data_IF_325989397987
#
_entry.id   IF_325989397987
#
_cell.length_a   1.000
_cell.length_b   1.000
_cell.length_c   1.000
_cell.angle_alpha   90.00
_cell.angle_beta   90.00
_cell.angle_gamma   90.00
#
_symmetry.space_group_name_H-M   'P 1'
#
loop_
_entity.id
_entity.type
_entity.pdbx_description
1 polymer ?
#
# COMPACT_ATOMS: atom_id res chain seq x y z
N UNK A 1 -46.30 5.58 20.64
CA UNK A 1 -46.29 4.97 19.49
C UNK A 1 -44.44 5.31 18.98
N UNK A 2 -43.49 4.31 19.41
CA UNK A 2 -42.23 4.55 18.90
C UNK A 2 -41.69 3.01 19.23
N UNK A 3 -42.75 1.99 19.32
CA UNK A 3 -41.99 0.20 19.91
C UNK A 3 -41.04 -0.23 18.19
N UNK A 4 -41.65 -0.25 17.32
CA UNK A 4 -41.80 -0.86 15.95
C UNK A 4 -40.68 -0.75 15.34
N UNK A 5 -39.92 0.70 15.46
CA UNK A 5 -38.74 1.31 14.76
C UNK A 5 -37.62 1.14 15.46
N UNK A 6 -37.70 0.95 16.92
CA UNK A 6 -36.49 0.47 17.65
C UNK A 6 -36.16 -0.68 18.11
N UNK A 7 -37.24 -1.63 17.87
CA UNK A 7 -37.26 -3.14 17.68
C UNK A 7 -36.94 -3.46 16.43
N UNK A 8 -36.70 -3.05 15.40
CA UNK A 8 -35.87 -3.13 14.29
C UNK A 8 -34.60 -2.82 14.07
N UNK A 9 -34.73 -1.58 14.42
CA UNK A 9 -33.22 -1.59 14.66
C UNK A 9 -32.61 -2.08 15.79
N UNK A 10 -32.64 -2.35 16.72
CA UNK A 10 -32.31 -3.63 17.68
C UNK A 10 -32.30 -4.84 17.33
N UNK A 11 -32.86 -5.29 15.82
CA UNK A 11 -32.86 -6.82 15.26
C UNK A 11 -31.85 -6.61 14.20
N UNK A 12 -31.66 -4.99 13.81
CA UNK A 12 -30.58 -5.40 12.63
C UNK A 12 -28.93 -4.65 13.79
N UNK A 13 -29.18 -4.89 14.55
CA UNK A 13 -27.96 -4.93 15.24
C UNK A 13 -27.59 -5.91 15.89
N UNK A 14 -28.27 -6.81 16.31
CA UNK A 14 -28.00 -7.89 17.03
C UNK A 14 -27.56 -8.86 15.70
N UNK A 15 -28.14 -8.86 14.68
CA UNK A 15 -28.12 -9.55 13.27
C UNK A 15 -26.57 -9.04 13.45
N UNK A 16 -25.77 -7.78 13.16
CA UNK A 16 -24.91 -7.60 12.85
C UNK A 16 -23.99 -7.94 13.77
N UNK A 17 -24.35 -7.93 14.84
CA UNK A 17 -23.58 -8.73 15.92
C UNK A 17 -23.34 -10.04 16.23
N UNK A 18 -24.29 -10.73 15.45
CA UNK A 18 -24.41 -12.03 15.13
C UNK A 18 -23.93 -13.22 13.97
N UNK A 19 -23.77 -12.16 12.83
CA UNK A 19 -22.90 -12.01 11.90
C UNK A 19 -21.81 -11.44 11.64
N UNK A 20 -21.16 -11.05 12.90
CA UNK A 20 -19.58 -11.09 13.08
C UNK A 20 -19.79 -12.07 14.55
N UNK A 21 -19.44 -13.70 13.66
CA UNK A 21 -19.04 -14.69 14.52
C UNK A 21 -18.26 -14.00 14.76
N UNK A 22 -18.28 -14.20 16.76
CA UNK A 22 -16.99 -13.69 17.54
C UNK A 22 -16.63 -15.52 17.07
N UNK A 23 -15.27 -16.33 17.26
CA UNK A 23 -14.85 -17.29 17.15
C UNK A 23 -15.12 -18.55 16.47
N UNK A 24 -15.37 -18.42 15.33
CA UNK A 24 -14.60 -19.39 14.81
C UNK A 24 -12.99 -20.18 15.99
N UNK A 25 -12.88 -20.37 16.30
CA UNK A 25 -11.52 -20.76 17.14
C UNK A 25 -11.65 -21.95 16.03
N UNK A 26 -11.04 -21.93 14.95
CA UNK A 26 -10.44 -22.89 14.19
C UNK A 26 -9.22 -23.52 15.23
N UNK A 27 -9.46 -25.17 15.52
CA UNK A 27 -9.18 -26.13 16.55
C UNK A 27 -7.61 -25.88 15.12
N UNK A 28 -6.81 -25.41 14.87
CA UNK A 28 -5.88 -25.76 13.73
C UNK A 28 -4.65 -26.63 14.78
N UNK A 29 -5.25 -27.41 14.58
CA UNK A 29 -3.92 -28.25 15.53
C UNK A 29 -2.59 -27.65 15.53
N UNK A 30 -1.53 -27.58 16.30
CA UNK A 30 -0.08 -27.32 16.37
C UNK A 30 0.69 -27.70 15.20
N UNK A 31 0.10 -29.14 14.61
CA UNK A 31 1.11 -29.34 13.41
C UNK A 31 0.67 -28.81 11.81
N UNK A 32 -1.10 -28.02 11.85
CA UNK A 32 -1.05 -28.20 10.84
C UNK A 32 -0.81 -26.27 10.55
N UNK A 33 -0.86 -25.70 11.08
CA UNK A 33 -0.10 -23.86 11.10
C UNK A 33 0.81 -23.78 10.74
N UNK A 34 2.36 -24.42 11.40
CA UNK A 34 3.27 -24.56 11.41
C UNK A 34 3.79 -25.68 10.00
N UNK A 35 3.33 -26.70 9.18
CA UNK A 35 3.06 -26.85 8.09
C UNK A 35 2.72 -25.73 7.00
N UNK A 36 1.70 -25.14 7.43
CA UNK A 36 1.23 -23.81 6.35
C UNK A 36 2.62 -23.20 6.19
N UNK A 37 3.05 -22.75 7.39
CA UNK A 37 4.17 -21.93 7.81
C UNK A 37 5.71 -22.12 6.72
N UNK A 38 6.21 -23.18 6.74
CA UNK A 38 7.12 -24.07 6.05
C UNK A 38 6.38 -23.87 4.69
N UNK A 39 5.21 -24.29 4.19
CA UNK A 39 4.89 -24.22 3.01
C UNK A 39 5.28 -22.81 2.32
N UNK A 40 4.39 -22.01 2.88
CA UNK A 40 4.50 -20.44 2.32
C UNK A 40 5.56 -20.10 2.41
N UNK A 41 7.06 -20.28 3.10
CA UNK A 41 8.36 -19.57 3.29
C UNK A 41 8.93 -20.44 2.19
N UNK A 42 8.76 -21.79 1.91
CA UNK A 42 9.51 -22.23 0.61
C UNK A 42 9.06 -21.78 -0.50
N UNK A 43 7.33 -21.41 -0.94
CA UNK A 43 7.29 -20.91 -1.96
C UNK A 43 7.47 -19.41 -2.18
N UNK A 44 7.34 -18.32 -1.35
CA UNK A 44 8.22 -17.34 -1.24
C UNK A 44 9.74 -17.54 -1.67
N UNK A 45 10.67 -18.60 -1.11
CA UNK A 45 12.27 -18.73 -1.40
C UNK A 45 12.27 -18.97 -2.73
N UNK A 46 11.13 -19.97 -3.61
CA UNK A 46 11.43 -20.06 -4.92
C UNK A 46 11.16 -19.16 -5.87
N UNK A 47 10.07 -18.38 -5.72
CA UNK A 47 9.55 -17.25 -6.42
C UNK A 47 10.99 -16.14 -6.72
N UNK A 48 11.41 -16.30 -5.43
CA UNK A 48 12.70 -14.80 -5.16
C UNK A 48 13.82 -15.55 -5.72
N UNK A 49 14.00 -17.12 -5.97
CA UNK A 49 15.70 -17.31 -6.45
C UNK A 49 15.23 -17.07 -7.80
N UNK A 50 13.60 -17.87 -8.90
CA UNK A 50 13.51 -16.93 -10.04
C UNK A 50 13.61 -15.89 -10.41
N UNK A 51 15.03 -16.01 -10.97
CA UNK A 51 15.54 -14.10 -11.54
C UNK A 51 16.03 -14.57 -13.01
N UNK A 52 15.83 -13.78 -13.89
CA UNK A 52 15.95 -13.46 -15.24
C UNK A 52 17.38 -13.07 -15.64
N UNK A 53 17.81 -12.63 -16.53
CA UNK A 53 18.95 -12.20 -16.99
C UNK A 53 18.93 -10.62 -17.12
N UNK A 54 17.13 -10.10 -17.30
CA UNK A 54 17.44 -9.03 -17.18
C UNK A 54 17.01 -8.32 -15.47
N UNK A 55 16.18 -8.88 -15.02
CA UNK A 55 15.97 -8.53 -13.80
C UNK A 55 17.85 -8.58 -12.93
N UNK A 56 18.76 -9.81 -12.63
CA UNK A 56 19.85 -9.53 -12.36
C UNK A 56 20.84 -8.10 -13.03
N UNK A 57 20.36 -8.17 -14.33
CA UNK A 57 21.14 -6.75 -14.91
C UNK A 57 20.50 -5.42 -14.56
N UNK A 58 19.36 -5.19 -14.49
CA UNK A 58 18.80 -3.97 -13.70
C UNK A 58 19.38 -4.29 -12.10
N UNK A 59 18.91 -5.10 -11.56
CA UNK A 59 19.51 -5.24 -10.23
C UNK A 59 21.10 -4.65 -9.87
N UNK A 60 22.36 -5.33 -10.50
CA UNK A 60 23.53 -4.98 -10.76
C UNK A 60 23.21 -3.65 -10.53
N UNK A 61 22.90 -2.62 -11.41
CA UNK A 61 23.15 -1.44 -11.93
C UNK A 61 22.43 -0.65 -10.64
N UNK A 62 21.17 -0.64 -10.39
CA UNK A 62 20.72 -0.31 -9.08
C UNK A 62 21.84 -0.06 -7.96
N UNK A 63 21.95 -1.66 -7.77
CA UNK A 63 23.08 -1.79 -6.47
C UNK A 63 24.07 -0.41 -6.63
N UNK A 64 24.75 -0.35 -7.84
CA UNK A 64 25.67 0.04 -8.38
C UNK A 64 25.92 1.58 -7.77
N UNK A 65 24.65 2.25 -7.91
CA UNK A 65 24.39 3.67 -8.06
C UNK A 65 24.36 3.55 -6.57
N UNK A 66 23.64 3.02 -5.72
CA UNK A 66 22.76 2.90 -4.86
C UNK A 66 24.15 2.90 -3.30
N UNK A 67 25.29 2.07 -4.00
CA UNK A 67 26.29 2.18 -3.06
C UNK A 67 27.22 3.77 -3.23
N UNK A 68 27.43 4.35 -4.24
CA UNK A 68 27.74 5.51 -4.84
C UNK A 68 27.33 6.82 -4.44
N UNK A 69 25.75 6.75 -4.34
CA UNK A 69 25.15 7.67 -3.25
C UNK A 69 26.00 7.93 -2.24
N UNK A 70 25.62 6.88 -1.60
CA UNK A 70 26.21 7.22 0.08
C UNK A 70 27.28 8.17 0.35
N UNK A 71 28.30 8.42 -0.51
CA UNK A 71 29.55 8.88 -0.58
C UNK A 71 29.44 10.47 -0.47
N UNK A 72 28.60 10.76 -1.75
CA UNK A 72 28.07 12.29 -1.97
C UNK A 72 26.81 12.60 -1.85
N UNK A 73 26.68 13.65 -0.09
CA UNK A 73 25.59 14.14 0.53
C UNK A 73 25.30 15.32 -0.05
N UNK A 74 24.72 15.76 -1.23
CA UNK A 74 24.03 16.87 -1.27
C UNK A 74 23.50 16.96 -2.98
N UNK A 75 21.93 16.59 -3.34
CA UNK A 75 21.53 17.28 -4.36
C UNK A 75 19.90 17.15 -3.85
N UNK A 76 19.31 17.84 -4.42
CA UNK A 76 17.56 18.88 -3.61
C UNK A 76 16.39 17.56 -4.27
N UNK A 77 17.63 16.71 -5.28
CA UNK A 77 16.21 15.10 -6.08
C UNK A 77 16.24 14.37 -5.29
N UNK A 78 14.83 14.06 -5.79
CA UNK A 78 14.67 12.74 -4.77
C UNK A 78 14.97 11.47 -5.14
N UNK A 79 15.42 10.66 -4.36
CA UNK A 79 16.22 9.23 -4.17
C UNK A 79 15.63 8.55 -5.20
N UNK A 80 14.13 8.48 -5.88
CA UNK A 80 13.82 7.62 -6.98
C UNK A 80 14.37 8.49 -8.35
N UNK A 81 14.10 9.79 -8.29
CA UNK A 81 14.43 10.80 -9.56
C UNK A 81 15.80 10.61 -10.08
N UNK A 82 17.06 10.56 -9.08
CA UNK A 82 18.15 10.47 -8.88
C UNK A 82 18.86 9.11 -10.03
N UNK A 83 18.17 8.12 -9.57
CA UNK A 83 18.34 6.89 -9.50
C UNK A 83 17.87 6.26 -11.51
N UNK A 84 16.59 6.63 -11.59
CA UNK A 84 15.74 6.80 -12.71
C UNK A 84 16.93 7.90 -13.86
N UNK A 85 17.66 8.81 -13.75
CA UNK A 85 18.71 9.28 -14.28
C UNK A 85 20.35 8.60 -14.30
N UNK A 86 20.16 8.07 -12.84
CA UNK A 86 21.41 7.01 -13.28
C UNK A 86 21.11 5.88 -14.19
N UNK A 87 20.33 5.32 -13.95
CA UNK A 87 19.91 4.10 -15.05
C UNK A 87 19.70 4.13 -16.72
N UNK A 88 19.26 5.81 -16.96
CA UNK A 88 19.35 6.56 -18.59
C UNK A 88 20.69 6.43 -18.83
N UNK A 89 21.80 7.06 -17.67
CA UNK A 89 22.59 6.86 -18.42
C UNK A 89 23.45 5.77 -18.48
N UNK A 90 22.96 4.24 -18.17
CA UNK A 90 23.78 3.38 -18.58
C UNK A 90 22.71 3.07 -19.46
N UNK A 91 22.07 3.32 -20.02
CA UNK A 91 21.74 3.43 -21.70
C UNK A 91 20.21 2.40 -20.92
N UNK A 92 20.09 2.46 -20.12
CA UNK A 92 18.52 1.20 -19.64
C UNK A 92 17.03 2.58 -20.09
N UNK A 93 16.42 2.04 -20.31
CA UNK A 93 14.63 2.59 -20.34
C UNK A 93 13.66 2.70 -19.40
N UNK A 94 14.42 3.21 -18.15
CA UNK A 94 13.97 3.68 -16.84
C UNK A 94 13.11 4.62 -16.75
N UNK A 95 11.66 4.95 -16.35
CA UNK A 95 10.83 5.89 -15.88
C UNK A 95 10.50 5.95 -14.27
N UNK A 96 9.82 7.12 -13.86
CA UNK A 96 9.53 7.26 -12.66
C UNK A 96 7.75 7.16 -13.17
N UNK A 97 7.05 5.91 -12.18
CA UNK A 97 5.99 5.88 -12.33
C UNK A 97 5.15 5.90 -10.94
N UNK A 98 3.93 6.84 -11.38
CA UNK A 98 2.85 7.20 -10.16
C UNK A 98 1.86 6.32 -10.37
N UNK A 99 1.44 5.63 -9.52
CA UNK A 99 0.19 4.88 -9.36
C UNK A 99 -0.91 5.90 -8.50
N UNK A 100 -2.19 6.09 -8.85
CA UNK A 100 -3.20 6.54 -7.62
C UNK A 100 -4.40 5.94 -7.95
N UNK A 101 -5.09 5.50 -7.22
CA UNK A 101 -6.36 4.65 -6.90
C UNK A 101 -7.36 5.36 -5.75
N UNK A 102 -8.94 5.39 -6.63
CA UNK A 102 -9.82 5.97 -6.27
C UNK A 102 -10.42 4.90 -4.87
N UNK A 103 -10.95 5.50 -3.83
CA UNK A 103 -11.97 4.37 -2.54
C UNK A 103 -12.48 3.88 -3.05
N UNK A 104 -12.76 2.47 -2.92
CA UNK A 104 -13.71 1.63 -3.38
C UNK A 104 -13.83 0.77 -2.10
N UNK A 105 -14.91 0.03 -2.30
CA UNK A 105 -15.26 -1.11 -1.43
C UNK A 105 -14.50 -1.46 -0.54
N UNK A 106 -13.72 -1.24 0.61
CA UNK A 106 -12.71 -2.37 1.58
C UNK A 106 -11.24 -2.13 0.78
N UNK A 107 -10.89 -0.51 -0.14
CA UNK A 107 -9.68 -0.33 -0.74
C UNK A 107 -9.94 1.18 -0.42
N UNK A 108 -9.20 1.63 0.63
CA UNK A 108 -9.01 3.37 0.62
C UNK A 108 -8.15 3.92 -0.53
N UNK A 109 -8.61 5.37 -1.08
CA UNK A 109 -7.28 5.58 -1.91
C UNK A 109 -5.92 5.76 -1.31
N UNK A 110 -5.28 5.90 -2.40
CA UNK A 110 -3.90 5.93 -1.74
C UNK A 110 -3.64 6.45 -3.38
N UNK A 111 -2.03 6.78 -3.77
CA UNK A 111 -0.80 7.30 -4.58
C UNK A 111 0.72 6.32 -4.16
N UNK A 112 1.50 5.82 -4.81
CA UNK A 112 2.28 5.57 -4.93
C UNK A 112 3.42 5.90 -6.05
N UNK A 113 5.04 5.55 -5.84
CA UNK A 113 6.09 6.09 -7.00
C UNK A 113 6.88 5.06 -7.04
N UNK A 114 7.05 4.33 -8.00
CA UNK A 114 7.98 3.42 -8.37
C UNK A 114 8.79 3.75 -9.34
N UNK A 115 9.89 2.73 -9.73
CA UNK A 115 10.42 2.86 -11.12
C UNK A 115 10.25 1.49 -11.71
N UNK A 116 10.08 2.03 -13.36
CA UNK A 116 9.95 0.87 -14.18
C UNK A 116 10.87 0.97 -15.12
N UNK A 117 10.85 0.05 -16.04
CA UNK A 117 12.42 0.10 -16.29
C UNK A 117 12.34 -1.37 -17.67
N UNK A 118 11.99 -0.92 -18.58
CA UNK A 118 11.55 -1.66 -20.15
C UNK A 118 13.11 -2.04 -20.26
N UNK A 119 13.21 -3.82 -20.60
CA UNK A 119 14.46 -3.87 -21.05
C UNK A 119 13.82 -4.97 -22.43
N UNK A 120 14.43 -4.75 -23.44
CA UNK A 120 14.71 -6.12 -24.30
C UNK A 120 15.59 -7.00 -23.77
N UNK A 121 14.90 -8.17 -24.22
CA UNK A 121 15.38 -9.71 -23.54
C UNK A 121 16.03 -9.91 -24.93
N UNK A 122 15.66 -10.28 -26.06
CA UNK A 122 15.90 -10.41 -27.70
C UNK A 122 15.87 -9.27 -28.36
N UNK A 123 16.82 -9.17 -29.18
CA UNK A 123 16.81 -8.20 -30.41
C UNK A 123 16.36 -8.76 -31.63
N UNK A 124 16.05 -10.09 -31.26
CA UNK A 124 15.26 -10.59 -32.82
C UNK A 124 13.93 -10.99 -32.81
N UNK A 125 13.52 -10.50 -31.47
CA UNK A 125 12.26 -10.77 -30.67
C UNK A 125 11.74 -9.84 -30.30
N UNK A 126 11.33 -8.35 -30.40
CA UNK A 126 10.53 -7.41 -30.08
C UNK A 126 9.93 -7.50 -28.58
N UNK A 127 9.95 -8.09 -28.10
CA UNK A 127 9.63 -8.25 -26.74
C UNK A 127 10.13 -7.37 -25.51
N UNK A 128 9.61 -6.41 -25.07
CA UNK A 128 9.78 -5.78 -24.03
C UNK A 128 9.16 -6.03 -22.75
N UNK A 129 10.64 -6.46 -22.02
CA UNK A 129 10.19 -6.94 -20.93
C UNK A 129 9.73 -5.66 -19.47
N UNK A 130 9.09 -5.48 -19.10
CA UNK A 130 8.34 -4.44 -18.14
C UNK A 130 8.93 -5.22 -16.77
N UNK A 131 9.79 -4.28 -16.28
CA UNK A 131 10.70 -4.33 -15.14
C UNK A 131 10.31 -3.51 -13.65
N UNK A 132 9.39 -4.01 -12.75
CA UNK A 132 9.61 -3.00 -11.52
C UNK A 132 10.76 -2.96 -10.57
N UNK A 133 10.63 -1.55 -10.32
CA UNK A 133 12.29 -1.23 -9.26
C UNK A 133 11.13 -0.65 -8.29
N UNK A 134 11.70 -1.36 -7.15
CA UNK A 134 11.28 -0.57 -5.75
C UNK A 134 12.35 -0.50 -4.79
N UNK A 135 12.70 0.75 -4.59
CA UNK A 135 14.23 0.85 -3.39
C UNK A 135 13.72 0.22 -2.20
N UNK A 136 12.44 0.72 -1.49
CA UNK A 136 11.86 0.36 -0.26
C UNK A 136 11.07 -0.51 0.23
N UNK A 137 10.47 -1.36 -0.39
CA UNK A 137 9.89 -2.63 -1.13
C UNK A 137 9.64 -3.40 0.59
N UNK A 138 10.63 -3.94 1.16
CA UNK A 138 10.76 -4.81 2.61
C UNK A 138 9.57 -3.58 3.55
N UNK A 139 10.34 -2.23 3.37
CA UNK A 139 9.36 -1.59 4.50
C UNK A 139 7.68 -1.61 4.00
N UNK A 140 7.16 -2.01 3.20
CA UNK A 140 5.86 -1.43 2.48
C UNK A 140 5.09 -3.18 3.32
N UNK A 141 6.28 -3.68 3.78
CA UNK A 141 5.66 -4.92 4.61
C UNK A 141 5.15 -5.10 6.11
N UNK A 142 6.00 -3.82 6.82
CA UNK A 142 6.39 -3.95 8.21
C UNK A 142 4.74 -3.98 9.28
N UNK A 143 4.82 -4.65 9.84
CA UNK A 143 3.91 -4.80 11.05
C UNK A 143 4.07 -4.59 12.58
N UNK A 144 3.13 -3.97 13.33
CA UNK A 144 3.27 -3.32 14.70
C UNK A 144 3.41 -4.48 15.36
N UNK A 145 2.99 -5.74 15.88
CA UNK A 145 3.27 -6.84 16.13
C UNK A 145 3.14 -7.91 15.67
N UNK A 146 4.44 -8.28 14.20
CA UNK A 146 4.45 -9.52 13.52
C UNK A 146 4.42 -10.71 14.55
N UNK A 147 4.22 -11.84 14.11
CA UNK A 147 4.07 -13.65 14.47
C UNK A 147 5.70 -13.59 13.87
N UNK A 148 6.28 -14.43 14.65
CA UNK A 148 7.92 -15.03 14.14
C UNK A 148 7.79 -15.35 12.81
N UNK A 149 7.14 -16.43 12.74
CA UNK A 149 6.99 -16.61 11.15
C UNK A 149 6.92 -15.24 10.48
N UNK A 150 6.15 -14.44 10.03
CA UNK A 150 5.99 -13.36 9.67
C UNK A 150 7.13 -12.62 9.16
N UNK A 151 7.88 -12.47 10.61
CA UNK A 151 9.47 -11.52 10.56
C UNK A 151 10.31 -12.32 9.60
N UNK A 152 10.18 -13.94 10.13
CA UNK A 152 11.07 -14.82 9.01
C UNK A 152 10.80 -14.27 7.47
N UNK A 153 9.26 -14.17 7.30
CA UNK A 153 9.14 -13.97 5.48
C UNK A 153 9.30 -12.74 5.01
N UNK A 154 9.00 -11.96 6.04
CA UNK A 154 9.57 -10.39 5.47
C UNK A 154 10.86 -10.22 5.73
N UNK A 155 11.98 -10.88 6.49
CA UNK A 155 13.11 -10.78 6.00
C UNK A 155 14.07 -10.95 4.95
N UNK A 156 13.45 -12.08 4.41
CA UNK A 156 13.70 -12.97 2.86
C UNK A 156 13.65 -11.88 1.44
N UNK A 157 12.55 -11.26 2.00
CA UNK A 157 12.04 -10.09 0.95
C UNK A 157 13.70 -9.08 0.79
N UNK A 158 13.88 -8.66 -0.51
CA UNK A 158 14.80 -7.49 -0.54
C UNK A 158 13.95 -6.39 -0.46
N UNK A 159 14.90 -5.91 0.37
CA UNK A 159 14.69 -4.14 0.56
C UNK A 159 15.25 -3.13 -0.85
N UNK A 160 15.75 -3.82 -2.11
CA UNK A 160 15.19 -3.16 -3.19
C UNK A 160 15.08 -4.28 -4.33
N UNK A 161 13.61 -4.52 -4.35
CA UNK A 161 12.81 -4.93 -5.27
C UNK A 161 13.16 -4.84 -6.74
N UNK A 162 13.32 -5.80 -7.69
CA UNK A 162 13.79 -5.58 -8.99
C UNK A 162 13.02 -6.63 -9.60
N UNK A 163 11.56 -6.73 -10.18
CA UNK A 163 11.05 -8.00 -10.77
C UNK A 163 9.82 -8.32 -11.75
N UNK A 164 9.26 -8.88 -12.67
CA UNK A 164 8.14 -8.15 -13.37
C UNK A 164 7.22 -8.52 -12.28
N UNK A 165 5.64 -7.95 -12.98
CA UNK A 165 4.61 -7.74 -12.16
C UNK A 165 3.89 -8.90 -11.59
N UNK A 166 4.12 -10.37 -12.41
CA UNK A 166 3.89 -11.60 -12.01
C UNK A 166 4.40 -12.02 -10.90
N UNK A 167 5.92 -11.31 -10.87
CA UNK A 167 6.08 -12.24 -9.57
C UNK A 167 6.13 -11.37 -8.30
N UNK A 168 5.99 -9.79 -8.30
CA UNK A 168 5.36 -8.63 -7.89
C UNK A 168 4.03 -9.33 -6.68
N UNK A 169 3.26 -9.73 -7.89
CA UNK A 169 1.97 -10.15 -7.34
C UNK A 169 1.96 -11.80 -6.74
N UNK A 170 2.73 -12.42 -6.82
CA UNK A 170 2.88 -13.61 -5.90
C UNK A 170 3.38 -13.05 -4.63
N UNK A 171 4.62 -12.37 -4.36
CA UNK A 171 4.99 -12.29 -3.60
C UNK A 171 3.60 -11.08 -2.58
N UNK A 172 3.22 -10.82 -3.17
CA UNK A 172 2.40 -9.39 -2.41
C UNK A 172 1.42 -10.65 -2.20
N UNK A 173 0.52 -11.83 -2.44
CA UNK A 173 -0.26 -12.33 -1.86
C UNK A 173 -0.04 -13.28 -0.89
N UNK A 174 1.30 -14.01 -1.12
CA UNK A 174 2.19 -14.69 0.14
C UNK A 174 1.78 -14.03 1.55
N UNK A 175 2.41 -12.39 1.09
CA UNK A 175 3.30 -11.68 2.48
C UNK A 175 1.46 -11.25 3.06
N UNK A 176 0.53 -10.61 2.21
CA UNK A 176 -0.97 -10.58 2.08
C UNK A 176 -1.66 -11.38 3.22
N UNK A 177 -1.21 -12.68 2.74
CA UNK A 177 -1.65 -14.04 3.77
C UNK A 177 -1.21 -14.29 5.18
N UNK A 178 0.21 -14.17 4.84
CA UNK A 178 0.76 -14.01 5.97
C UNK A 178 0.60 -13.03 7.03
N UNK A 179 0.46 -11.69 6.69
CA UNK A 179 -0.08 -10.39 7.26
C UNK A 179 -1.53 -10.55 7.99
N UNK A 180 -2.58 -11.21 7.51
CA UNK A 180 -3.64 -11.61 7.79
C UNK A 180 -3.60 -12.65 9.11
N UNK A 181 -2.91 -13.63 8.51
CA UNK A 181 -2.54 -14.41 9.62
C UNK A 181 -2.00 -13.98 11.14
N UNK A 182 -1.24 -13.46 10.88
CA UNK A 182 -0.33 -12.68 11.49
C UNK A 182 -0.87 -11.49 12.76
N UNK A 183 -1.65 -11.04 11.48
CA UNK A 183 -2.76 -10.28 12.80
C UNK A 183 -3.55 -10.47 13.74
N UNK A 184 -4.68 -11.54 13.25
CA UNK A 184 -5.26 -12.53 13.85
C UNK A 184 -5.07 -12.97 14.77
N UNK A 185 -3.71 -14.29 14.96
CA UNK A 185 -3.08 -14.52 16.05
C UNK A 185 -2.59 -13.64 16.82
N UNK A 186 -2.54 -12.29 16.86
CA UNK A 186 -1.90 -11.23 17.77
C UNK A 186 -3.49 -10.65 18.38
N UNK A 187 -4.48 -10.88 17.98
CA UNK A 187 -6.08 -10.36 18.08
C UNK A 187 -5.81 -9.16 17.23
N UNK A 188 -5.43 -8.67 16.61
CA UNK A 188 -5.67 -7.69 15.37
C UNK A 188 -6.38 -7.53 14.48
N UNK A 189 -7.79 -6.71 14.38
CA UNK A 189 -8.06 -6.67 13.03
C UNK A 189 -6.78 -6.40 11.72
N UNK A 190 -7.28 -6.70 10.70
CA UNK A 190 -7.02 -6.47 9.52
C UNK A 190 -7.40 -5.63 9.05
N UNK A 191 -6.12 -4.24 8.54
CA UNK A 191 -6.31 -2.80 7.97
C UNK A 191 -6.86 -3.08 6.71
N UNK A 192 -7.59 -2.07 5.80
CA UNK A 192 -7.61 -2.24 4.68
C UNK A 192 -6.69 -2.26 3.52
N UNK A 193 -5.59 -1.84 3.78
CA UNK A 193 -4.24 -1.20 3.50
C UNK A 193 -3.32 -2.96 3.30
N UNK A 194 -3.74 -3.84 4.33
CA UNK A 194 -3.07 -5.32 4.35
C UNK A 194 -3.93 -6.36 3.22
N UNK A 195 -4.77 -5.69 2.53
CA UNK A 195 -5.03 -6.57 1.43
C UNK A 195 -4.37 -6.68 0.57
N UNK A 196 -4.24 -8.19 -0.14
CA UNK A 196 -4.36 -8.22 -1.35
C UNK A 196 -4.49 -7.03 -2.60
N UNK A 197 -5.22 -7.06 -2.75
CA UNK A 197 -5.91 -5.46 -3.45
C UNK A 197 -5.77 -4.67 -3.52
N UNK A 198 -5.18 -4.04 -2.02
CA UNK A 198 -4.78 -2.46 -2.06
C UNK A 198 -3.19 -2.77 -2.23
N UNK A 199 -2.31 -3.41 -1.65
CA UNK A 199 -1.24 -3.69 -2.41
C UNK A 199 -0.91 -4.16 -3.47
N UNK A 200 -1.38 -4.47 -4.33
CA UNK A 200 -1.46 -4.72 -5.61
C UNK A 200 -1.33 -3.02 -6.60
N UNK A 201 -2.77 -2.60 -6.26
CA UNK A 201 -3.00 -1.45 -6.35
C UNK A 201 -1.37 -0.40 -6.64
N UNK A 202 -0.51 -0.45 -5.39
CA UNK A 202 0.51 0.41 -5.36
C UNK A 202 1.15 0.46 -6.70
N UNK A 203 1.52 -0.95 -7.32
CA UNK A 203 2.19 -0.89 -8.36
C UNK A 203 1.46 -1.28 -9.25
N UNK A 204 0.44 -1.42 -10.19
CA UNK A 204 -0.90 -1.93 -10.61
C UNK A 204 -2.06 -1.55 -11.30
N UNK A 205 -2.31 -0.29 -10.54
CA UNK A 205 -3.43 0.74 -10.88
C UNK A 205 -2.73 1.63 -12.12
N UNK A 206 -3.95 2.13 -12.60
CA UNK A 206 -3.45 2.55 -14.20
C UNK A 206 -2.47 4.16 -14.10
N UNK A 207 -1.37 3.78 -15.00
CA UNK A 207 -0.17 4.68 -14.80
C UNK A 207 -0.61 5.89 -15.49
N UNK A 208 -0.34 6.92 -14.99
CA UNK A 208 -0.08 8.24 -15.54
C UNK A 208 1.55 8.59 -15.68
N UNK A 209 2.18 8.45 -16.83
CA UNK A 209 3.78 8.15 -17.11
C UNK A 209 3.94 9.98 -17.26
N UNK A 210 4.42 10.25 -16.28
CA UNK A 210 5.56 11.39 -16.26
C UNK A 210 6.61 11.66 -16.62
N UNK A 211 6.51 11.44 -18.20
CA UNK A 211 8.28 12.26 -18.75
C UNK A 211 8.25 13.26 -18.50
N UNK A 212 9.30 13.61 -17.19
CA UNK A 212 9.97 14.75 -16.83
C UNK A 212 11.01 15.58 -18.50
N UNK A 213 10.03 15.65 -19.16
CA UNK A 213 10.82 16.61 -20.30
C UNK A 213 11.28 18.06 -19.72
N UNK A 214 12.22 18.13 -19.51
CA UNK A 214 12.36 19.61 -19.18
C UNK A 214 12.79 20.27 -20.61
N UNK A 215 11.80 21.04 -20.56
CA UNK A 215 11.38 22.39 -21.31
C UNK A 215 9.77 22.69 -21.80
N UNK A 216 9.95 24.33 -21.22
CA UNK A 216 8.40 25.29 -22.11
C UNK A 216 7.32 24.96 -21.09
N UNK A 217 7.65 26.62 -20.70
CA UNK A 217 6.08 27.39 -20.19
C UNK A 217 5.07 27.40 -20.25
N UNK A 218 3.75 26.65 -20.59
CA UNK A 218 2.45 26.50 -21.06
C UNK A 218 1.37 26.49 -19.61
N UNK A 219 0.94 27.37 -19.28
CA UNK A 219 -0.28 27.48 -18.31
C UNK A 219 -1.09 26.49 -18.81
N UNK A 220 -1.56 25.18 -17.87
CA UNK A 220 -2.48 24.84 -18.45
C UNK A 220 -3.14 24.80 -17.13
N UNK A 221 -4.56 25.22 -17.22
CA UNK A 221 -5.58 25.40 -15.96
C UNK A 221 -5.91 23.99 -15.53
N UNK A 222 -5.29 23.77 -14.15
CA UNK A 222 -5.53 22.73 -13.40
C UNK A 222 -6.47 23.39 -12.40
N UNK A 223 -7.85 22.77 -12.61
CA UNK A 223 -9.01 23.06 -12.20
C UNK A 223 -8.78 23.10 -10.92
N UNK A 224 -9.01 24.44 -10.31
CA UNK A 224 -8.88 24.83 -8.68
C UNK A 224 -10.35 23.72 -8.04
N UNK A 225 -10.27 22.43 -7.76
CA UNK A 225 -11.45 22.01 -6.58
C UNK A 225 -11.56 22.40 -5.84
N UNK A 226 -12.79 23.64 -5.87
CA UNK A 226 -13.15 24.21 -4.39
C UNK A 226 -14.30 23.29 -3.79
N UNK A 227 -14.18 22.80 -2.61
CA UNK A 227 -15.06 22.00 -1.41
C UNK A 227 -16.41 22.80 -1.38
N UNK A 228 -17.84 22.56 -1.60
CA UNK A 228 -18.94 23.24 -1.85
C UNK A 228 -19.65 23.83 -0.55
N UNK A 229 -19.23 25.15 -0.20
CA UNK A 229 -19.72 25.95 0.64
C UNK A 229 -21.17 25.37 1.27
N UNK A 230 -21.74 24.60 2.60
CA UNK A 230 -22.49 24.84 3.16
C UNK A 230 -23.37 25.44 3.73
N UNK A 231 -24.36 26.47 2.97
CA UNK A 231 -24.71 27.70 3.45
C UNK A 231 -25.35 27.18 4.82
N UNK A 232 -25.21 27.56 6.22
CA UNK A 232 -25.66 27.05 7.67
C UNK A 232 -27.43 27.80 7.01
N UNK A 233 -27.78 26.63 6.94
CA UNK A 233 -29.78 26.67 7.20
C UNK A 233 -29.94 28.14 8.45
N UNK A 234 -30.39 28.93 7.79
CA UNK A 234 -31.02 30.11 8.82
C UNK A 234 -32.26 29.38 9.46
N UNK A 235 -32.23 29.04 10.60
CA UNK A 235 -33.45 28.64 11.22
C UNK A 235 -34.36 29.97 11.59
N UNK A 236 -35.35 30.02 10.86
CA UNK A 236 -36.07 31.34 11.38
C UNK A 236 -36.59 30.86 12.99
N UNK A 237 -36.55 31.60 13.65
CA UNK A 237 -36.76 32.03 15.16
C UNK A 237 -38.09 32.25 15.07
N UNK A 238 -39.14 30.71 14.98
CA UNK A 238 -40.61 31.09 15.40
C UNK A 238 -40.69 30.24 16.63
N UNK A 239 -40.92 30.75 17.91
CA UNK A 239 -41.10 30.03 19.08
C UNK A 239 -41.63 28.65 19.14
N UNK A 240 -40.76 28.33 20.49
CA UNK A 240 -41.24 27.49 21.61
C UNK A 240 -41.11 25.87 22.14
N UNK A 241 -40.03 25.34 22.66
CA UNK A 241 -40.17 24.40 23.24
C UNK A 241 -38.30 23.60 23.46
N UNK A 242 -38.12 24.18 24.66
CA UNK A 242 -36.43 23.71 25.21
C UNK A 242 -36.08 22.75 25.41
N UNK A 243 -35.15 22.25 25.89
CA UNK A 243 -34.63 20.80 26.70
C UNK A 243 -33.58 20.39 25.13
N UNK A 244 -31.98 20.34 25.09
CA UNK A 244 -31.23 20.32 26.22
C UNK A 244 -30.16 18.73 25.81
N UNK A 245 -28.94 19.19 25.39
CA UNK A 245 -27.87 19.15 25.95
C UNK A 245 -26.73 19.84 25.13
N UNK A 246 -26.10 20.88 25.70
CA UNK A 246 -24.86 21.38 25.46
C UNK A 246 -24.17 21.31 26.75
N UNK A 247 -23.07 20.28 27.37
CA UNK A 247 -22.57 20.16 28.34
C UNK A 247 -21.58 19.71 28.27
N UNK A 248 -20.03 20.18 28.50
CA UNK A 248 -19.13 18.57 29.18
C UNK A 248 -17.88 18.73 27.01
N UNK A 249 -17.73 20.76 27.18
CA UNK A 249 -16.25 20.04 26.68
C UNK A 249 -15.56 22.04 27.66
N UNK A 250 -16.03 22.05 28.80
CA UNK A 250 -15.28 23.02 29.44
C UNK A 250 -14.27 22.45 30.55
N UNK A 251 -12.82 22.62 30.98
CA UNK A 251 -11.54 22.35 31.64
C UNK A 251 -11.67 21.16 31.33
N UNK A 252 -10.45 21.80 30.33
CA UNK A 252 -8.91 20.83 30.75
C UNK A 252 -7.53 21.91 30.16
N UNK A 253 -7.40 22.96 31.11
CA UNK A 253 -6.34 24.34 31.01
C UNK A 253 -5.29 23.70 30.53
N UNK A 254 -3.97 23.65 29.77
CA UNK A 254 -2.96 23.27 29.50
C UNK A 254 -2.51 24.39 30.05
N UNK A 255 -1.30 24.26 30.93
CA UNK A 255 -0.41 24.55 31.96
C UNK A 255 0.90 24.21 30.70
N UNK A 256 1.66 25.70 30.59
CA UNK A 256 3.00 25.71 30.42
C UNK A 256 3.75 25.98 31.37
N UNK A 257 4.52 24.81 31.73
CA UNK A 257 6.02 25.52 32.37
C UNK A 257 7.02 24.83 30.98
#
# INVERSE_FOLDING_TARGET
MGSLEEDQLVQMVQDFIESESPYTANSTSPNSSSLTHQTQRFILEDVLRSETKAEAKVRNYVLKHMRRRKRDSERTTSLRKWLVMSLKMEGLDASLCHTSWATSLGCPAGEYEYIEVNTAEDEEVNDHVRLIVDIDFRSQFELARPTQHYIEMTHKIPVIFVGTEKKLCKIISLLCSAAKQSLREKGLHVPPWRTTSYMQSKWLCGEERSSYDEEGDNNGEIGKWVPPIVKPRKRDLGGGGGSGLSSQFSDMTINCC
#
